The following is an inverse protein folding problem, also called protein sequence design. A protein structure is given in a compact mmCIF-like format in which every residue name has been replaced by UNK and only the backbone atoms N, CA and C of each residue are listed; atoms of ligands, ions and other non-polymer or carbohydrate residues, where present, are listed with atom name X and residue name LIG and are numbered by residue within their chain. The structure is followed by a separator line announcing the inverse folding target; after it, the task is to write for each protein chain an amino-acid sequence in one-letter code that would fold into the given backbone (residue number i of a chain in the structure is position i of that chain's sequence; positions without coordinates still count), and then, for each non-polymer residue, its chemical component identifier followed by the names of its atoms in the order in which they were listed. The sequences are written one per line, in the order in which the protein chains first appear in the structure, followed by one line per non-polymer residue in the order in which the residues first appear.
data_IF_434598630317
#
_entry.id   IF_434598630317
#
_cell.length_a   1.000
_cell.length_b   1.000
_cell.length_c   1.000
_cell.angle_alpha   90.00
_cell.angle_beta   90.00
_cell.angle_gamma   90.00
#
_symmetry.space_group_name_H-M   'P 1'
#
loop_
_entity.id
_entity.type
_entity.pdbx_description
1 polymer ?
#
# COMPACT_ATOMS: atom_id res chain seq x y z
N UNK A 1 -33.43 -7.25 2.87
CA UNK A 1 -32.62 -6.58 1.91
C UNK A 1 -31.15 -6.82 1.44
N UNK A 2 -31.50 -6.30 -0.08
CA UNK A 2 -29.75 -6.60 -0.86
C UNK A 2 -28.98 -6.28 -0.16
N UNK A 3 -27.37 -7.45 -0.12
CA UNK A 3 -26.45 -6.80 0.31
C UNK A 3 -25.85 -5.53 -0.16
N UNK A 4 -25.79 -4.86 0.48
CA UNK A 4 -25.41 -3.06 0.40
C UNK A 4 -23.76 -3.27 -0.44
N UNK A 5 -22.97 -4.07 0.36
CA UNK A 5 -21.56 -4.49 -0.41
C UNK A 5 -22.01 -4.41 -2.08
N UNK A 6 -23.10 -5.09 -2.16
CA UNK A 6 -22.55 -6.34 -3.37
C UNK A 6 -23.17 -4.44 -4.84
N UNK A 7 -23.79 -3.96 -3.79
CA UNK A 7 -24.41 -2.64 -4.74
C UNK A 7 -23.17 -1.75 -4.39
N UNK A 8 -22.03 -1.31 -3.60
CA UNK A 8 -20.78 -0.69 -4.03
C UNK A 8 -20.16 -1.02 -5.39
N UNK A 9 -20.06 -1.90 -5.58
CA UNK A 9 -19.56 -2.53 -6.78
C UNK A 9 -20.24 -2.58 -7.82
N UNK A 10 -21.91 -2.21 -8.10
CA UNK A 10 -22.18 -1.94 -9.29
C UNK A 10 -22.23 -0.36 -9.09
N UNK A 11 -22.10 0.25 -8.00
CA UNK A 11 -21.39 1.64 -8.26
C UNK A 11 -20.02 1.91 -8.81
N UNK A 12 -19.08 0.71 -9.02
CA UNK A 12 -18.00 1.36 -9.24
C UNK A 12 -17.13 1.07 -7.95
N UNK A 13 -17.43 1.06 -6.88
CA UNK A 13 -16.25 0.67 -5.82
C UNK A 13 -16.41 -0.51 -4.94
N UNK A 14 -14.99 -1.01 -5.14
CA UNK A 14 -14.20 -2.33 -4.49
C UNK A 14 -14.91 -2.23 -3.45
N UNK A 15 -15.00 -3.15 -2.22
CA UNK A 15 -14.70 -3.42 -1.27
C UNK A 15 -13.90 -4.49 -0.45
N UNK A 16 -13.52 -3.95 0.17
CA UNK A 16 -11.91 -4.94 0.70
C UNK A 16 -11.53 -5.02 2.03
N UNK A 17 -11.27 -5.76 2.39
CA UNK A 17 -11.41 -6.64 3.53
C UNK A 17 -9.79 -5.98 4.59
N UNK A 18 -9.96 -5.07 5.55
CA UNK A 18 -8.36 -4.87 6.03
C UNK A 18 -8.25 -5.13 7.05
N UNK A 19 -8.12 -7.55 6.66
CA UNK A 19 -7.73 -7.84 8.02
C UNK A 19 -7.24 -9.37 7.38
N UNK A 20 -6.28 -9.73 8.30
CA UNK A 20 -5.93 -11.22 7.59
C UNK A 20 -5.60 -12.06 8.63
N UNK A 21 -5.90 -13.13 8.78
CA UNK A 21 -5.38 -14.18 9.86
C UNK A 21 -5.71 -15.72 9.52
N UNK A 22 -4.71 -16.72 10.26
CA UNK A 22 -4.86 -18.16 9.54
C UNK A 22 -5.77 -18.68 9.54
N UNK A 23 -6.83 -18.21 11.22
CA UNK A 23 -7.74 -18.93 11.25
C UNK A 23 -9.28 -18.02 10.10
N UNK A 24 -9.07 -17.12 9.80
CA UNK A 24 -10.00 -16.95 8.20
C UNK A 24 -10.09 -17.45 7.37
N UNK A 25 -8.83 -17.88 7.04
CA UNK A 25 -8.57 -18.57 5.58
C UNK A 25 -8.86 -19.97 6.12
N UNK A 26 -8.33 -21.16 7.15
CA UNK A 26 -8.30 -22.48 7.35
C UNK A 26 -10.10 -22.61 7.72
N UNK A 27 -10.75 -21.55 8.37
CA UNK A 27 -12.07 -22.07 8.63
C UNK A 27 -12.96 -21.70 7.39
N UNK A 28 -12.84 -21.55 6.23
CA UNK A 28 -13.90 -20.56 5.02
C UNK A 28 -14.35 -19.75 4.80
N UNK A 29 -14.16 -18.64 6.35
CA UNK A 29 -14.65 -17.58 6.67
C UNK A 29 -14.02 -16.73 5.08
N UNK A 30 -12.71 -16.65 4.78
CA UNK A 30 -12.74 -15.84 4.08
C UNK A 30 -13.55 -16.02 2.75
N UNK A 31 -13.19 -17.31 2.03
CA UNK A 31 -14.10 -17.72 1.18
C UNK A 31 -15.54 -17.58 1.24
N UNK A 32 -16.41 -17.39 1.95
CA UNK A 32 -17.37 -17.10 2.29
C UNK A 32 -17.89 -15.82 2.18
N UNK A 33 -17.35 -15.08 2.43
CA UNK A 33 -17.10 -13.23 2.55
C UNK A 33 -16.87 -13.11 1.20
N UNK A 34 -16.07 -13.96 -0.02
CA UNK A 34 -16.10 -13.69 -1.25
C UNK A 34 -17.52 -14.33 -1.93
N UNK A 35 -17.73 -15.68 -1.81
CA UNK A 35 -18.85 -15.98 -2.10
C UNK A 35 -20.17 -15.35 -1.64
N UNK A 36 -20.69 -14.67 -1.05
CA UNK A 36 -21.31 -14.01 -0.44
C UNK A 36 -21.40 -12.76 -1.09
N UNK A 37 -20.14 -12.05 -1.72
CA UNK A 37 -20.05 -10.72 -2.72
C UNK A 37 -19.66 -9.75 -1.60
N UNK A 38 -19.30 -10.25 -0.41
CA UNK A 38 -19.32 -9.11 0.41
C UNK A 38 -17.38 -8.12 0.57
N UNK A 39 -16.70 -8.42 -0.25
CA UNK A 39 -15.75 -8.47 -0.13
C UNK A 39 -14.80 -8.99 -1.96
N UNK A 40 -14.17 -8.08 -2.74
CA UNK A 40 -13.55 -8.09 -4.02
C UNK A 40 -12.21 -7.90 -4.23
N UNK A 41 -11.15 -7.89 -2.40
CA UNK A 41 -10.15 -7.53 -2.26
C UNK A 41 -9.42 -7.58 -0.35
N UNK A 42 -8.39 -7.50 -0.12
CA UNK A 42 -7.86 -7.56 0.85
C UNK A 42 -5.99 -7.07 1.58
N UNK A 43 -6.08 -6.22 2.14
CA UNK A 43 -5.16 -5.16 2.35
C UNK A 43 -4.48 -5.96 3.75
N UNK A 44 -3.35 -6.45 4.15
CA UNK A 44 -2.47 -6.35 5.21
C UNK A 44 -1.62 -5.72 5.69
N UNK A 45 -1.31 -5.47 6.75
CA UNK A 45 -0.89 -4.94 7.73
C UNK A 45 0.31 -5.08 9.03
N UNK A 46 1.28 -4.56 9.35
CA UNK A 46 1.89 -5.64 10.61
C UNK A 46 1.15 -5.48 11.37
N UNK A 47 0.74 -4.63 12.42
CA UNK A 47 -0.55 -4.42 13.06
C UNK A 47 -1.39 -6.12 13.38
N UNK A 48 -2.21 -6.03 12.05
CA UNK A 48 -2.85 -7.21 11.87
C UNK A 48 -2.18 -8.36 11.87
N UNK A 49 -0.69 -8.55 11.42
CA UNK A 49 -0.18 -9.62 11.52
C UNK A 49 0.38 -9.66 12.67
N UNK A 50 1.15 -8.77 13.65
CA UNK A 50 0.80 -9.31 15.23
C UNK A 50 -0.10 -9.42 15.71
N UNK A 51 -1.52 -8.72 15.81
CA UNK A 51 -3.00 -9.50 16.27
C UNK A 51 -3.06 -11.07 16.26
N UNK A 52 -3.07 -11.26 15.24
CA UNK A 52 -3.22 -12.55 14.61
C UNK A 52 -2.50 -13.73 15.18
N UNK A 53 -1.04 -13.18 15.11
CA UNK A 53 0.16 -14.18 15.67
C UNK A 53 0.23 -14.28 17.21
N UNK A 54 0.44 -13.42 17.88
CA UNK A 54 -0.08 -12.89 19.31
C UNK A 54 -1.38 -13.57 19.83
N UNK A 55 -2.14 -13.50 19.47
CA UNK A 55 -3.49 -13.98 19.96
C UNK A 55 -4.36 -15.27 19.51
N UNK A 56 -3.24 -16.42 19.00
CA UNK A 56 -3.87 -17.31 18.45
C UNK A 56 -2.69 -18.40 18.32
N UNK A 57 -3.10 -20.04 18.46
CA UNK A 57 -2.45 -21.15 18.35
C UNK A 57 -2.59 -21.63 16.77
N UNK A 58 -2.94 -20.51 15.92
CA UNK A 58 -2.90 -21.23 14.42
C UNK A 58 -1.59 -21.26 13.78
N UNK A 59 -0.67 -20.64 14.25
CA UNK A 59 0.80 -20.41 13.88
C UNK A 59 1.83 -20.91 14.52
N UNK A 60 1.21 -22.14 16.13
CA UNK A 60 2.45 -22.92 16.13
C UNK A 60 2.88 -23.73 15.61
N UNK A 61 2.13 -24.78 14.47
CA UNK A 61 3.09 -25.87 13.86
C UNK A 61 4.44 -25.18 13.16
N UNK A 62 3.95 -24.31 12.32
CA UNK A 62 5.05 -23.81 11.57
C UNK A 62 6.17 -22.68 12.17
N UNK A 63 5.83 -21.85 13.28
CA UNK A 63 6.92 -21.33 14.31
C UNK A 63 7.70 -22.63 14.52
N UNK A 64 6.94 -23.43 15.33
CA UNK A 64 7.87 -24.40 16.11
C UNK A 64 8.74 -25.07 14.98
N UNK A 65 8.38 -25.34 13.42
CA UNK A 65 9.15 -25.86 12.70
C UNK A 65 10.35 -24.95 12.33
N UNK A 66 9.88 -23.91 11.79
CA UNK A 66 10.72 -22.99 11.43
C UNK A 66 11.45 -22.11 12.63
N UNK A 67 11.64 -22.57 13.83
CA UNK A 67 12.42 -22.13 14.92
C UNK A 67 13.52 -23.29 15.18
N UNK A 68 12.67 -24.76 15.04
CA UNK A 68 14.13 -25.70 14.94
C UNK A 68 14.82 -25.74 13.68
N UNK A 69 14.52 -25.08 12.50
CA UNK A 69 15.01 -24.83 11.31
C UNK A 69 16.30 -23.92 11.81
N UNK A 70 16.33 -23.54 12.65
CA UNK A 70 17.55 -22.01 12.98
C UNK A 70 16.86 -20.97 12.63
N UNK A 71 16.26 -20.62 12.00
CA UNK A 71 15.42 -19.43 11.22
C UNK A 71 15.24 -18.45 12.60
N UNK A 72 15.51 -17.20 12.08
CA UNK A 72 14.98 -15.53 13.07
C UNK A 72 13.86 -15.90 12.99
N UNK A 73 13.81 -14.83 13.97
CA UNK A 73 11.78 -14.28 13.80
C UNK A 73 11.68 -13.60 12.69
N UNK A 74 12.79 -12.69 12.05
CA UNK A 74 12.19 -11.80 10.55
C UNK A 74 11.67 -12.98 9.60
N UNK A 75 12.72 -13.80 9.77
CA UNK A 75 12.51 -15.10 9.09
C UNK A 75 11.09 -15.64 9.28
N UNK A 76 11.15 -16.06 10.03
CA UNK A 76 10.04 -16.71 10.47
C UNK A 76 8.54 -15.86 10.61
N UNK A 77 8.46 -14.70 10.99
CA UNK A 77 7.28 -13.60 10.16
C UNK A 77 7.21 -13.68 8.70
N UNK A 78 8.78 -13.30 8.27
CA UNK A 78 8.67 -13.45 6.62
C UNK A 78 7.64 -14.48 5.79
N UNK A 79 8.66 -16.41 6.21
CA UNK A 79 7.68 -16.86 5.50
C UNK A 79 6.06 -17.27 5.82
N UNK A 80 5.69 -17.03 7.16
CA UNK A 80 4.29 -17.27 7.67
C UNK A 80 3.41 -16.11 6.45
N UNK A 81 3.78 -14.73 7.19
CA UNK A 81 2.51 -13.64 5.99
C UNK A 81 2.66 -14.38 4.84
N UNK A 82 4.32 -14.38 4.03
CA UNK A 82 3.85 -14.98 2.72
C UNK A 82 2.90 -16.11 2.21
N UNK A 83 3.18 -16.95 3.63
CA UNK A 83 2.04 -18.46 3.43
C UNK A 83 0.93 -17.99 3.16
N UNK A 84 0.53 -17.00 4.09
CA UNK A 84 -0.97 -16.39 4.28
C UNK A 84 -1.65 -15.52 3.28
N UNK A 85 -1.01 -15.32 2.74
CA UNK A 85 -1.06 -14.00 1.74
C UNK A 85 -1.18 -15.13 0.34
N UNK A 86 -0.38 -16.22 -0.08
CA UNK A 86 -0.54 -16.73 -1.05
C UNK A 86 -2.03 -17.90 -0.84
N UNK A 87 -2.03 -18.30 0.19
CA UNK A 87 -3.42 -18.80 0.70
C UNK A 87 -4.72 -17.66 0.18
N UNK A 88 -4.35 -16.82 0.67
CA UNK A 88 -5.81 -15.39 0.34
C UNK A 88 -5.50 -15.34 -1.21
N UNK A 89 -4.69 -15.28 -1.73
CA UNK A 89 -4.10 -14.82 -3.31
C UNK A 89 -5.34 -16.11 -3.39
N UNK A 90 -4.84 -17.16 -3.40
CA UNK A 90 -5.79 -18.34 -4.00
C UNK A 90 -7.41 -18.74 -3.64
N UNK A 91 -7.81 -18.05 -2.57
CA UNK A 91 -9.39 -17.32 -2.56
C UNK A 91 -10.05 -16.66 -3.19
N UNK A 92 -9.08 -15.53 -3.35
CA UNK A 92 -9.54 -14.77 -4.13
C UNK A 92 -9.26 -14.31 -5.99
N UNK A 93 -8.47 -15.69 -6.06
CA UNK A 93 -8.10 -16.08 -7.31
C UNK A 93 -9.65 -15.89 -8.69
N UNK A 94 -10.90 -16.51 -8.07
CA UNK A 94 -11.88 -16.88 -9.05
C UNK A 94 -12.57 -14.99 -9.07
N UNK A 95 -12.08 -14.27 -8.15
CA UNK A 95 -12.37 -12.78 -8.33
C UNK A 95 -11.79 -12.01 -9.46
N UNK A 96 -10.74 -12.58 -9.41
CA UNK A 96 -9.51 -11.99 -9.87
C UNK A 96 -10.22 -12.53 -11.29
N UNK A 97 -9.97 -13.81 -11.59
CA UNK A 97 -10.33 -14.25 -12.88
C UNK A 97 -11.66 -13.51 -13.84
N UNK A 98 -12.78 -13.43 -12.93
CA UNK A 98 -14.49 -13.30 -13.32
C UNK A 98 -14.54 -11.60 -14.07
N UNK A 99 -13.27 -10.42 -13.37
CA UNK A 99 -13.07 -9.58 -13.35
C UNK A 99 -12.12 -9.11 -14.20
N UNK A 100 -11.36 -9.63 -15.00
CA UNK A 100 -10.52 -9.53 -15.66
C UNK A 100 -9.04 -9.03 -14.93
N UNK A 101 -9.17 -9.37 -13.75
CA UNK A 101 -7.76 -8.42 -13.06
C UNK A 101 -8.76 -7.17 -12.30
N UNK A 102 -9.35 -6.34 -12.79
CA UNK A 102 -9.97 -5.58 -12.17
C UNK A 102 -9.96 -5.48 -10.45
N UNK A 103 -10.18 -6.28 -10.25
CA UNK A 103 -10.17 -6.62 -8.41
C UNK A 103 -9.49 -8.28 -8.30
N UNK A 104 -9.83 -8.86 -7.25
CA UNK A 104 -9.62 -9.95 -6.54
C UNK A 104 -7.88 -10.43 -5.83
N UNK A 105 -8.05 -9.01 -5.54
CA UNK A 105 -6.37 -8.68 -5.42
C UNK A 105 -6.11 -8.63 -3.67
N UNK A 106 -4.86 -9.32 -2.98
CA UNK A 106 -4.40 -9.33 -1.95
C UNK A 106 -3.16 -8.05 -1.64
N UNK A 107 -3.18 -7.90 -0.62
CA UNK A 107 -1.83 -6.66 -0.51
C UNK A 107 -1.10 -7.51 0.66
N UNK A 108 0.20 -6.93 0.28
CA UNK A 108 1.88 -7.27 1.57
C UNK A 108 2.40 -6.41 1.42
N UNK A 109 2.81 -5.66 2.63
CA UNK A 109 4.15 -4.91 2.27
C UNK A 109 5.50 -4.95 2.58
N UNK A 110 6.16 -4.23 2.18
CA UNK A 110 7.15 -4.11 2.64
C UNK A 110 7.51 -3.61 3.71
N UNK A 111 9.10 -4.10 4.43
CA UNK A 111 9.59 -3.92 5.88
C UNK A 111 9.68 -2.45 5.69
N UNK A 112 9.03 -1.74 6.96
CA UNK A 112 8.64 -0.44 7.20
C UNK A 112 10.10 -0.11 7.36
N UNK A 113 11.17 -0.47 7.71
CA UNK A 113 12.78 0.10 8.13
C UNK A 113 13.48 0.58 6.27
N UNK A 114 12.71 -0.07 5.53
CA UNK A 114 13.46 0.63 3.80
C UNK A 114 12.58 1.67 3.48
N UNK A 115 11.50 1.99 4.01
CA UNK A 115 10.42 3.46 3.25
C UNK A 115 11.58 4.30 2.99
N UNK A 116 12.95 4.90 3.47
CA UNK A 116 13.81 6.05 3.26
C UNK A 116 14.50 5.36 2.47
N UNK A 117 14.88 4.08 1.66
CA UNK A 117 15.74 3.67 0.90
C UNK A 117 15.07 2.81 -0.49
N UNK A 118 14.82 3.97 -1.61
CA UNK A 118 14.22 3.79 -2.62
C UNK A 118 15.39 1.98 -3.75
N UNK A 119 16.47 2.52 -3.21
CA UNK A 119 17.03 0.49 -4.06
C UNK A 119 16.36 -0.28 -3.06
N UNK A 120 16.72 -0.27 -1.93
CA UNK A 120 16.12 -1.72 -1.22
C UNK A 120 14.80 -1.67 -1.21
N UNK A 121 13.80 -1.05 -0.88
CA UNK A 121 12.55 -1.32 -1.41
C UNK A 121 12.05 -1.48 -2.81
N UNK A 122 12.64 -1.18 -4.04
CA UNK A 122 12.79 -1.99 -5.41
C UNK A 122 12.89 -3.75 -5.10
N UNK A 123 14.03 -3.97 -4.29
CA UNK A 123 14.70 -5.28 -3.96
C UNK A 123 13.32 -6.03 -3.31
N UNK A 124 13.17 -5.55 -2.24
CA UNK A 124 12.33 -5.84 -1.79
C UNK A 124 10.85 -6.75 -2.19
N UNK A 125 10.37 -5.46 -2.99
CA UNK A 125 9.31 -5.44 -3.84
C UNK A 125 9.59 -7.18 -4.82
N UNK A 126 10.18 -6.86 -5.32
CA UNK A 126 10.84 -8.10 -6.21
C UNK A 126 10.94 -9.26 -6.11
N UNK A 127 11.15 -9.21 -4.65
CA UNK A 127 11.56 -10.27 -3.69
C UNK A 127 10.42 -10.87 -2.78
N UNK A 128 9.29 -9.73 -2.85
CA UNK A 128 7.77 -10.42 -2.17
C UNK A 128 6.88 -11.27 -3.35
N UNK A 129 7.20 -10.12 -4.46
CA UNK A 129 6.45 -10.89 -5.74
C UNK A 129 6.97 -12.23 -6.43
N UNK A 130 8.27 -12.18 -6.12
CA UNK A 130 8.49 -13.65 -6.70
C UNK A 130 8.32 -14.65 -5.76
N UNK A 131 8.16 -14.62 -3.95
CA UNK A 131 8.16 -15.35 -2.77
C UNK A 131 6.77 -16.27 -3.24
N UNK A 132 5.93 -14.61 -2.95
CA UNK A 132 4.16 -15.02 -3.14
C UNK A 132 3.81 -15.90 -4.52
N UNK A 133 4.38 -15.45 -5.85
CA UNK A 133 4.19 -15.84 -6.76
C UNK A 133 2.75 -16.18 -7.55
N UNK A 134 2.20 -14.84 -7.44
CA UNK A 134 0.70 -14.66 -7.81
C UNK A 134 0.25 -13.90 -8.46
N UNK A 135 -0.09 -14.07 -9.54
CA UNK A 135 -0.56 -12.44 -10.68
C UNK A 135 -1.40 -11.90 -9.51
N UNK A 136 -2.50 -12.07 -8.77
CA UNK A 136 -3.45 -10.94 -8.16
C UNK A 136 -2.67 -10.82 -6.84
N UNK A 137 -1.41 -10.46 -6.75
CA UNK A 137 -0.51 -10.07 -5.47
C UNK A 137 -0.46 -8.67 -5.72
N UNK A 138 -0.58 -7.54 -4.85
CA UNK A 138 0.13 -5.86 -4.74
C UNK A 138 1.13 -5.92 -3.59
N UNK A 139 2.03 -5.82 -4.08
CA UNK A 139 3.26 -5.39 -3.10
C UNK A 139 2.86 -4.22 -2.24
N UNK A 140 2.69 -3.84 -1.28
CA UNK A 140 2.67 -2.10 -0.74
C UNK A 140 3.50 -1.55 -0.56
N UNK A 141 4.04 -0.73 -1.10
CA UNK A 141 4.77 0.40 -0.87
C UNK A 141 3.98 1.97 -0.16
N UNK A 142 4.86 2.43 0.53
CA UNK A 142 4.66 3.80 1.16
C UNK A 142 5.23 4.83 0.25
N UNK A 143 4.42 5.59 0.55
CA UNK A 143 4.40 6.70 -0.53
C UNK A 143 5.34 8.02 -0.04
N UNK A 144 6.37 7.74 0.73
CA UNK A 144 7.38 8.74 1.40
C UNK A 144 7.94 9.43 -0.02
N UNK A 145 8.91 10.24 0.14
CA UNK A 145 9.93 10.86 -1.07
C UNK A 145 10.65 9.44 -1.64
N UNK A 146 11.02 8.87 -0.91
CA UNK A 146 12.06 7.55 -1.21
C UNK A 146 11.27 6.71 -2.23
N UNK A 147 9.84 5.80 -1.59
CA UNK A 147 8.89 5.23 -1.97
C UNK A 147 8.30 5.54 -3.28
N UNK A 148 8.08 6.94 -3.47
CA UNK A 148 7.61 7.53 -4.82
C UNK A 148 8.26 7.02 -5.86
N UNK A 149 10.08 6.88 -6.09
CA UNK A 149 10.91 6.53 -7.37
C UNK A 149 10.46 4.75 -7.31
N UNK A 150 10.64 4.07 -6.01
CA UNK A 150 10.73 2.72 -6.23
C UNK A 150 8.86 2.11 -6.47
N UNK A 151 7.96 3.09 -6.11
CA UNK A 151 6.39 2.98 -7.06
C UNK A 151 6.63 2.90 -8.53
N UNK A 152 7.28 3.82 -9.13
CA UNK A 152 7.84 3.97 -11.10
C UNK A 152 8.40 3.02 -11.24
N UNK A 153 10.03 2.31 -10.64
CA UNK A 153 10.40 1.37 -10.82
C UNK A 153 9.61 -0.02 -10.57
N UNK A 154 9.10 -0.64 -9.83
CA UNK A 154 7.83 -1.92 -9.31
C UNK A 154 7.30 -1.61 -10.67
N UNK A 155 6.30 -0.63 -10.95
CA UNK A 155 5.04 -0.84 -12.12
C UNK A 155 6.27 -0.58 -13.39
N UNK A 156 7.28 -0.19 -13.70
CA UNK A 156 8.06 -0.64 -14.89
C UNK A 156 8.55 -2.22 -14.76
N UNK A 157 8.79 -2.85 -13.93
CA UNK A 157 8.94 -4.10 -13.70
C UNK A 157 8.11 -4.74 -13.73
N UNK A 158 6.81 -4.42 -13.73
CA UNK A 158 5.86 -5.36 -13.93
C UNK A 158 4.53 -5.56 -13.03
N UNK A 159 5.00 -5.54 -11.63
CA UNK A 159 4.44 -5.55 -10.76
C UNK A 159 3.11 -5.04 -10.24
N UNK A 160 2.19 -5.60 -9.68
CA UNK A 160 0.77 -4.60 -9.03
C UNK A 160 1.77 -3.62 -8.10
N UNK A 161 1.43 -2.69 -7.61
CA UNK A 161 1.48 -1.84 -6.40
C UNK A 161 0.09 -1.11 -5.69
N UNK A 162 0.05 -1.74 -4.41
CA UNK A 162 -0.44 -0.67 -3.51
C UNK A 162 0.47 0.25 -3.00
N UNK A 163 -0.09 1.65 -3.00
CA UNK A 163 0.97 2.43 -2.74
C UNK A 163 0.65 3.14 -1.40
N UNK A 164 0.96 3.46 -0.87
CA UNK A 164 0.13 3.64 0.87
C UNK A 164 0.72 4.46 1.64
N UNK A 165 0.42 4.98 2.83
CA UNK A 165 0.36 6.22 3.62
C UNK A 165 0.03 7.84 2.69
N UNK A 166 -0.93 7.62 1.68
CA UNK A 166 -0.89 8.81 1.21
C UNK A 166 -2.11 9.50 2.34
N UNK A 167 -1.44 10.89 2.14
CA UNK A 167 -2.24 11.97 2.92
C UNK A 167 -2.58 13.59 2.75
N UNK A 168 -1.32 13.88 1.82
CA UNK A 168 -1.36 15.06 0.63
C UNK A 168 -2.62 14.89 -0.56
N UNK A 169 -2.83 15.60 -0.67
CA UNK A 169 -3.11 15.95 -2.28
C UNK A 169 -1.86 16.05 -3.29
N UNK A 170 -0.69 16.77 -2.89
CA UNK A 170 0.61 16.74 -3.18
C UNK A 170 1.36 15.61 -3.67
N UNK A 171 0.89 14.74 -2.45
CA UNK A 171 1.93 13.74 -2.38
C UNK A 171 1.19 12.39 -3.39
N UNK A 172 -0.15 12.72 -3.19
CA UNK A 172 -1.43 11.84 -4.65
C UNK A 172 -0.68 12.44 -5.81
N UNK A 173 -0.56 13.52 -5.96
CA UNK A 173 -0.31 13.87 -7.60
C UNK A 173 0.93 13.13 -8.06
N UNK A 174 1.70 13.13 -7.02
CA UNK A 174 3.81 12.64 -7.09
C UNK A 174 3.51 10.78 -7.52
N UNK A 175 2.33 10.35 -6.68
CA UNK A 175 2.25 8.89 -6.99
C UNK A 175 1.82 8.40 -8.35
N UNK A 176 0.69 8.95 -8.87
CA UNK A 176 -0.12 9.35 -9.96
C UNK A 176 1.33 9.52 -10.98
N UNK A 177 1.74 10.68 -11.15
CA UNK A 177 2.95 10.62 -11.93
C UNK A 177 4.08 9.66 -11.93
N UNK A 178 4.03 8.62 -11.01
CA UNK A 178 5.76 7.88 -10.70
C UNK A 178 4.47 6.52 -11.32
N UNK A 179 3.05 6.20 -10.99
CA UNK A 179 2.29 5.61 -11.75
C UNK A 179 2.24 5.23 -13.25
N UNK A 180 2.05 6.83 -13.95
CA UNK A 180 2.31 6.64 -15.04
C UNK A 180 3.37 6.93 -15.69
N UNK A 181 4.66 7.24 -15.08
CA UNK A 181 5.78 7.08 -16.18
C UNK A 181 6.16 5.09 -15.76
N UNK A 182 5.96 4.78 -14.57
CA UNK A 182 6.25 3.06 -14.92
C UNK A 182 5.99 2.55 -15.89
N UNK A 183 4.21 2.93 -16.22
CA UNK A 183 3.83 1.95 -17.45
C UNK A 183 4.32 2.85 -18.78
N UNK A 184 4.77 4.26 -18.90
CA UNK A 184 5.07 4.60 -20.05
C UNK A 184 6.77 3.71 -20.08
N UNK A 185 7.40 4.06 -19.08
CA UNK A 185 9.22 3.12 -19.64
C UNK A 185 8.85 2.29 -20.15
N UNK A 186 7.60 1.24 -19.33
CA UNK A 186 7.58 -0.06 -19.56
C UNK A 186 7.28 -0.43 -21.18
N UNK A 187 6.47 0.30 -21.54
CA UNK A 187 5.98 0.59 -23.34
C UNK A 187 6.88 0.74 -24.07
N UNK A 188 7.34 1.84 -23.38
CA UNK A 188 9.02 2.13 -24.37
C UNK A 188 10.21 1.35 -24.37
N UNK A 189 10.32 0.43 -23.36
CA UNK A 189 10.86 -0.66 -23.22
C UNK A 189 10.14 -2.09 -24.42
N UNK A 190 8.62 -1.91 -24.95
CA UNK A 190 8.23 -2.63 -25.67
C UNK A 190 7.79 -4.11 -24.82
N UNK A 191 7.44 -3.71 -23.45
CA UNK A 191 6.64 -4.72 -22.68
C UNK A 191 5.57 -4.63 -22.77
N UNK A 192 4.58 -5.40 -22.50
CA UNK A 192 3.06 -5.44 -22.34
C UNK A 192 2.49 -4.54 -21.13
N UNK A 193 1.45 -3.63 -20.91
CA UNK A 193 0.98 -3.03 -19.49
C UNK A 193 0.15 -3.41 -19.16
N UNK A 194 -1.03 -4.28 -20.21
CA UNK A 194 -2.02 -4.72 -19.97
C UNK A 194 -2.41 -5.59 -18.55
N UNK A 195 -1.96 -6.52 -18.38
CA UNK A 195 -1.51 -6.97 -16.51
C UNK A 195 -1.26 -6.20 -15.37
N UNK A 196 -0.63 -4.98 -15.72
CA UNK A 196 0.03 -3.89 -14.51
C UNK A 196 -2.04 -3.59 -13.66
N UNK A 197 -1.90 -3.73 -12.49
CA UNK A 197 -3.17 -3.04 -11.62
C UNK A 197 -1.83 -2.31 -10.31
N UNK A 198 -2.42 -1.09 -10.24
CA UNK A 198 -2.34 -0.24 -9.13
C UNK A 198 -3.68 0.37 -7.99
N UNK A 199 -3.20 0.44 -6.87
CA UNK A 199 -4.10 1.47 -5.81
C UNK A 199 -3.33 2.34 -5.26
N UNK A 200 -3.48 3.16 -4.64
CA UNK A 200 -3.06 4.52 -4.36
C UNK A 200 -3.86 4.79 -2.81
N UNK A 201 -3.68 4.26 -1.95
CA UNK A 201 -4.41 4.32 -0.63
C UNK A 201 -3.83 5.62 0.26
N UNK A 202 -5.15 5.94 0.15
CA UNK A 202 -5.32 7.47 0.90
C UNK A 202 -6.19 7.56 1.55
N UNK A 203 -5.07 8.07 2.99
CA UNK A 203 -5.84 7.91 4.22
C UNK A 203 -6.85 9.07 4.99
N UNK A 204 -8.37 8.16 5.62
CA UNK A 204 -8.88 9.40 5.77
C UNK A 204 -9.23 9.72 6.83
N UNK A 205 -9.84 8.40 8.00
CA UNK A 205 -9.90 8.86 9.09
C UNK A 205 -9.08 9.44 10.21
N UNK A 206 -7.34 9.62 9.84
CA UNK A 206 -6.53 9.87 10.42
C UNK A 206 -6.29 11.22 10.25
N UNK A 207 -6.71 12.02 9.47
CA UNK A 207 -7.46 13.15 8.99
C UNK A 207 -8.02 14.13 10.22
N UNK A 208 -9.09 13.49 10.15
CA UNK A 208 -10.22 14.18 11.23
C UNK A 208 -9.60 14.39 12.50
N UNK A 209 -9.02 12.85 13.20
CA UNK A 209 -8.87 12.45 14.09
C UNK A 209 -7.58 13.78 14.63
N UNK A 210 -6.71 14.00 13.81
CA UNK A 210 -5.48 15.29 13.79
C UNK A 210 -6.41 16.72 13.92
N UNK A 211 -7.19 17.02 12.57
CA UNK A 211 -7.78 18.50 12.77
C UNK A 211 -8.36 18.77 13.60
N UNK A 212 -9.20 17.61 14.10
CA UNK A 212 -10.24 18.06 15.11
C UNK A 212 -9.77 18.11 16.96
N UNK A 213 -8.28 17.50 16.83
CA UNK A 213 -8.13 17.87 17.81
C UNK A 213 -7.14 19.31 17.82
N UNK A 214 -6.55 19.89 16.38
CA UNK A 214 -6.23 20.62 16.29
C UNK A 214 -7.39 21.70 16.85
N UNK A 215 -8.46 21.44 16.47
CA UNK A 215 -9.61 22.31 16.56
C UNK A 215 -10.09 22.53 18.15
N UNK A 216 -10.07 21.71 19.04
CA UNK A 216 -9.81 21.65 20.03
C UNK A 216 -9.19 22.44 21.00
N UNK A 217 -7.68 22.09 20.80
CA UNK A 217 -6.80 22.71 21.35
C UNK A 217 -6.87 24.23 20.74
N UNK A 218 -7.09 24.46 19.89
CA UNK A 218 -7.56 26.44 19.57
C UNK A 218 -9.23 26.66 20.06
N UNK A 219 -10.03 26.28 20.66
CA UNK A 219 -11.36 26.51 21.05
C UNK A 219 -10.85 25.82 22.74
N UNK A 220 -9.96 25.15 23.20
CA UNK A 220 -9.52 25.32 24.56
C UNK A 220 -8.81 27.03 24.61
N UNK A 221 -7.62 27.20 23.53
CA UNK A 221 -6.83 28.50 23.81
C UNK A 221 -7.74 29.80 23.41
N UNK A 222 -9.24 29.78 23.94
CA UNK A 222 -9.99 31.26 23.27
C UNK A 222 -9.81 31.58 22.29
N UNK A 223 -9.84 31.00 21.16
CA UNK A 223 -10.16 31.33 19.82
C UNK A 223 -10.97 32.20 19.80
N UNK A 224 -11.05 33.29 18.51
CA UNK A 224 -12.27 34.36 18.45
C UNK A 224 -13.22 33.72 17.93
N UNK A 225 -13.18 32.34 16.50
CA UNK A 225 -13.75 31.99 15.40
C UNK A 225 -14.28 31.11 16.18
N UNK A 226 -15.35 30.49 17.25
CA UNK A 226 -15.41 29.37 17.74
C UNK A 226 -16.24 28.51 17.01
N UNK A 227 -17.53 29.18 16.46
CA UNK A 227 -18.73 28.60 15.59
C UNK A 227 -18.10 27.79 14.44
N UNK A 228 -17.14 28.68 14.20
CA UNK A 228 -16.28 28.08 12.62
C UNK A 228 -15.83 27.02 12.29
N UNK A 229 -14.70 27.32 13.66
CA UNK A 229 -13.72 25.86 13.80
C UNK A 229 -14.96 24.63 14.72
N UNK A 230 -15.93 25.35 15.14
CA UNK A 230 -17.03 24.13 15.62
C UNK A 230 -17.30 23.24 14.38
N UNK A 231 -18.16 24.15 13.37
CA UNK A 231 -18.03 23.83 12.43
C UNK A 231 -17.74 22.75 11.61
N UNK A 232 -16.44 22.90 11.15
CA UNK A 232 -14.88 22.31 10.61
C UNK A 232 -14.94 20.49 11.16
N UNK A 233 -15.59 20.05 12.61
CA UNK A 233 -14.82 19.39 12.76
C UNK A 233 -15.55 18.03 12.14
N UNK A 234 -14.85 17.00 11.90
CA UNK A 234 -15.11 15.99 11.10
C UNK A 234 -15.34 15.88 9.56
N UNK A 235 -14.85 17.37 8.76
CA UNK A 235 -15.02 17.63 7.52
C UNK A 235 -13.50 17.86 7.17
N UNK A 236 -12.97 17.82 7.55
CA UNK A 236 -11.76 17.93 6.94
C UNK A 236 -10.93 16.72 6.09
N UNK A 237 -10.91 15.12 6.57
CA UNK A 237 -10.68 14.26 6.14
C UNK A 237 -11.98 13.90 4.68
N UNK A 238 -13.19 13.94 4.55
CA UNK A 238 -14.23 13.96 3.52
C UNK A 238 -13.64 14.74 2.58
N UNK A 239 -13.78 16.27 2.59
CA UNK A 239 -13.19 17.05 1.99
C UNK A 239 -11.98 16.55 1.60
N UNK A 240 -10.54 16.51 1.80
CA UNK A 240 -9.31 16.10 1.60
C UNK A 240 -9.40 15.34 0.37
N UNK A 241 -9.95 13.74 1.06
CA UNK A 241 -10.39 12.75 -0.09
C UNK A 241 -11.60 12.89 -1.55
N UNK A 242 -12.00 13.64 -1.66
CA UNK A 242 -13.29 14.19 -2.59
C UNK A 242 -12.39 15.44 -3.21
N UNK A 243 -11.11 16.24 -2.61
CA UNK A 243 -10.28 16.68 -3.50
C UNK A 243 -9.13 16.09 -4.31
N UNK A 244 -8.81 15.03 -3.89
CA UNK A 244 -8.14 13.97 -4.05
C UNK A 244 -8.82 13.23 -5.63
N UNK A 245 -10.19 12.67 -5.19
CA UNK A 245 -11.03 12.15 -6.48
C UNK A 245 -10.96 13.01 -7.42
N UNK A 246 -11.43 14.16 -7.73
CA UNK A 246 -11.21 15.07 -8.42
C UNK A 246 -9.86 15.47 -9.13
N UNK A 247 -8.82 15.49 -8.75
CA UNK A 247 -7.53 15.15 -9.13
C UNK A 247 -7.56 13.68 -9.81
N UNK A 248 -7.60 12.63 -9.46
CA UNK A 248 -7.67 11.59 -10.13
C UNK A 248 -8.24 11.63 -11.34
N UNK A 249 -9.74 11.95 -11.15
CA UNK A 249 -10.52 12.03 -12.32
C UNK A 249 -10.01 13.17 -13.38
N UNK A 250 -9.36 13.99 -12.84
CA UNK A 250 -8.29 14.88 -13.97
C UNK A 250 -7.36 14.73 -14.63
N UNK A 251 -6.30 13.80 -13.78
CA UNK A 251 -5.44 13.38 -14.36
C UNK A 251 -5.78 11.66 -14.97
N UNK A 252 -6.63 10.82 -14.88
CA UNK A 252 -6.58 9.92 -16.03
C UNK A 252 -8.04 9.89 -16.66
N UNK A 253 -7.97 11.46 -17.24
CA UNK A 253 -8.85 12.05 -18.20
C UNK A 253 -7.90 12.35 -19.34
N UNK A 254 -6.29 12.51 -19.21
CA UNK A 254 -5.67 13.00 -19.85
C UNK A 254 -5.02 12.12 -21.21
N UNK A 255 -4.71 12.91 -22.39
CA UNK A 255 -4.17 11.77 -23.44
C UNK A 255 -3.07 11.16 -23.38
N UNK A 256 -2.22 11.79 -22.42
CA UNK A 256 -1.23 10.65 -21.54
C UNK A 256 -1.60 9.20 -21.10
N UNK A 257 -2.71 9.21 -20.88
CA UNK A 257 -3.25 8.49 -20.19
C UNK A 257 -4.14 7.88 -21.17
N UNK A 258 -4.67 7.91 -21.87
CA UNK A 258 -5.41 7.95 -23.44
C UNK A 258 -4.94 6.81 -24.39
N UNK A 259 -3.05 7.20 -24.43
CA UNK A 259 -2.36 6.20 -24.75
C UNK A 259 -2.09 5.23 -24.60
N UNK A 260 -2.02 5.15 -23.04
CA UNK A 260 -1.83 3.69 -22.46
C UNK A 260 -2.75 3.16 -22.04
N UNK A 261 -4.19 3.36 -22.32
CA UNK A 261 -5.19 3.10 -22.31
C UNK A 261 -5.28 2.09 -23.29
N UNK A 262 -5.24 2.59 -24.91
CA UNK A 262 -5.55 1.88 -25.66
C UNK A 262 -4.56 1.04 -25.97
N UNK A 263 -3.42 0.89 -24.82
CA UNK A 263 -2.17 -0.71 -24.98
C UNK A 263 -2.87 -1.25 -23.34
N UNK A 264 -4.02 -1.50 -23.17
CA UNK A 264 -4.86 -1.90 -22.10
C UNK A 264 -4.41 -1.31 -20.23
N UNK A 265 -3.59 -0.12 -20.57
CA UNK A 265 -3.60 -0.08 -19.01
C UNK A 265 -4.71 0.25 -18.11
N UNK A 266 -4.72 -0.05 -16.80
CA UNK A 266 -5.96 0.32 -15.53
C UNK A 266 -5.41 1.63 -15.21
N UNK A 267 -6.70 2.48 -14.58
CA UNK A 267 -6.72 3.58 -14.01
C UNK A 267 -5.85 2.97 -12.95
N UNK A 268 -4.89 4.12 -12.18
CA UNK A 268 -4.49 3.68 -10.26
C UNK A 268 -5.70 3.98 -9.44
N UNK A 269 -6.33 3.22 -9.27
CA UNK A 269 -8.00 3.35 -8.60
C UNK A 269 -7.13 4.37 -7.43
N UNK A 270 -7.80 5.29 -6.67
CA UNK A 270 -7.91 5.58 -5.56
C UNK A 270 -8.60 4.51 -4.30
N UNK A 271 -7.74 4.63 -3.54
CA UNK A 271 -8.19 3.51 -2.21
C UNK A 271 -8.55 4.60 -1.07
N UNK A 272 -9.51 4.02 -0.59
CA UNK A 272 -9.90 4.81 0.47
C UNK A 272 -9.38 3.76 1.79
N UNK A 273 -8.57 4.41 2.83
CA UNK A 273 -8.01 3.56 3.82
C UNK A 273 -8.23 4.16 5.04
N UNK A 274 -8.06 3.58 6.02
CA UNK A 274 -8.54 3.99 7.24
C UNK A 274 -10.11 4.23 7.84
N UNK A 275 -11.15 3.77 7.32
CA UNK A 275 -12.47 4.13 7.08
C UNK A 275 -13.30 3.69 8.09
N UNK A 276 -12.62 3.92 8.98
CA UNK A 276 -13.63 3.06 10.44
C UNK A 276 -13.43 4.82 11.20
N UNK A 277 -14.52 5.15 11.39
CA UNK A 277 -15.22 6.19 12.01
C UNK A 277 -14.59 5.91 13.76
N UNK A 278 -13.56 6.83 13.86
CA UNK A 278 -13.10 7.21 15.71
C UNK A 278 -14.02 8.67 16.76
N UNK A 279 -14.49 8.88 16.35
CA UNK A 279 -15.31 9.69 17.25
C UNK A 279 -16.76 9.27 17.13
N UNK A 280 -17.35 9.39 18.42
CA UNK A 280 -18.52 8.19 18.47
C UNK A 280 -19.40 9.60 18.05
N UNK A 281 -19.40 10.83 18.20
CA UNK A 281 -20.27 11.78 17.56
C UNK A 281 -20.61 11.30 15.83
N UNK A 282 -19.52 10.70 15.25
CA UNK A 282 -20.04 10.63 13.69
C UNK A 282 -20.60 9.58 13.70
N UNK A 283 -21.58 9.35 12.51
CA UNK A 283 -21.86 7.77 12.17
C UNK A 283 -20.83 6.85 12.14
N UNK A 284 -21.27 5.74 12.73
CA UNK A 284 -20.36 3.84 12.02
C UNK A 284 -19.59 3.96 10.79
N UNK A 285 -20.55 4.50 9.53
CA UNK A 285 -19.83 4.27 8.46
C UNK A 285 -19.78 5.14 7.73
N UNK A 286 -19.55 6.79 8.20
CA UNK A 286 -19.38 8.12 8.03
C UNK A 286 -18.84 7.98 6.32
N UNK A 287 -17.35 7.83 6.79
CA UNK A 287 -16.21 7.55 5.72
C UNK A 287 -16.63 6.73 4.04
N UNK A 288 -17.13 5.60 4.66
CA UNK A 288 -17.60 4.93 3.18
C UNK A 288 -18.80 5.54 2.73
N UNK A 289 -19.81 5.84 3.47
CA UNK A 289 -20.86 6.37 2.82
C UNK A 289 -20.61 7.71 1.77
N UNK A 290 -19.54 8.58 2.76
CA UNK A 290 -18.92 9.94 2.08
C UNK A 290 -18.15 9.56 0.47
N UNK A 291 -17.58 8.56 0.57
CA UNK A 291 -16.75 8.46 -0.26
C UNK A 291 -16.59 7.20 -1.35
N UNK A 292 -18.48 6.90 -1.70
CA UNK A 292 -18.51 6.03 -2.59
C UNK A 292 -18.26 6.87 -4.27
N UNK A 293 -17.57 6.29 -4.90
CA UNK A 293 -17.80 6.66 -6.71
C UNK A 293 -17.13 5.65 -7.26
N UNK A 294 -17.08 6.14 -8.42
CA UNK A 294 -16.94 4.96 -9.83
C UNK A 294 -15.41 5.12 -9.58
N UNK A 295 -14.49 3.77 -9.85
CA UNK A 295 -13.32 3.24 -10.18
C UNK A 295 -12.46 3.46 -8.98
N UNK A 296 -13.28 3.04 -7.62
CA UNK A 296 -12.26 3.12 -6.33
C UNK A 296 -12.37 2.03 -5.72
N UNK A 297 -11.94 1.90 -4.53
CA UNK A 297 -11.53 0.96 -3.29
C UNK A 297 -11.96 1.82 -2.40
N UNK A 298 -12.83 0.33 -1.21
CA UNK A 298 -12.75 0.70 0.02
C UNK A 298 -12.03 -0.06 0.57
N UNK A 299 -10.98 -0.18 2.34
CA UNK A 299 -10.73 -1.06 2.53
C UNK A 299 -11.15 -0.69 3.71
N UNK A 300 -11.75 -1.61 4.05
CA UNK A 300 -12.55 -1.66 5.61
C UNK A 300 -12.39 -2.63 6.55
N UNK A 301 -12.01 -2.15 7.94
CA UNK A 301 -11.86 -3.10 8.98
C UNK A 301 -12.77 -4.34 9.16
N UNK A 302 -13.06 -5.01 9.91
CA UNK A 302 -13.84 -6.25 10.02
C UNK A 302 -15.43 -5.60 10.54
N UNK A 303 -15.05 -4.62 11.89
CA UNK A 303 -16.11 -3.87 12.19
C UNK A 303 -17.41 -2.82 11.20
N UNK A 304 -16.25 -2.44 10.63
CA UNK A 304 -16.90 -1.28 9.80
C UNK A 304 -17.56 -2.09 8.65
N UNK A 305 -17.01 -2.99 7.99
CA UNK A 305 -17.57 -3.91 7.34
C UNK A 305 -18.77 -4.81 7.26
N UNK A 306 -18.75 -5.15 8.72
CA UNK A 306 -20.04 -5.41 9.54
C UNK A 306 -21.30 -4.24 9.77
N UNK A 307 -20.76 -3.41 9.69
CA UNK A 307 -21.93 -2.38 9.98
C UNK A 307 -21.99 -1.48 8.45
N UNK A 308 -21.49 -2.10 7.57
CA UNK A 308 -21.73 -1.18 6.21
C UNK A 308 -22.88 -2.38 5.60
N UNK A 309 -22.79 -3.47 5.72
CA UNK A 309 -23.42 -4.63 5.26
C UNK A 309 -24.57 -4.68 6.26
N UNK A 310 -24.77 -4.45 7.42
CA UNK A 310 -26.23 -4.49 7.90
C UNK A 310 -27.04 -3.13 7.91
N UNK A 311 -26.46 -1.48 7.92
CA UNK A 311 -26.94 -0.73 7.25
C UNK A 311 -26.89 0.16 6.34
N UNK A 312 -25.76 -0.11 5.69
CA UNK A 312 -25.13 0.82 4.76
C UNK A 312 -26.03 1.31 3.76
N UNK A 313 -25.64 2.71 3.35
CA UNK A 313 -26.51 3.27 2.19
C UNK A 313 -26.09 3.80 1.09
N UNK A 314 -26.33 2.41 -0.13
CA UNK A 314 -24.96 3.04 -1.32
C UNK A 314 -25.68 3.90 -2.22
N UNK A 315 -24.85 5.12 -2.16
CA UNK A 315 -24.76 5.97 -3.43
C UNK A 315 -23.81 6.69 -3.67
N UNK A 316 -23.20 7.37 -4.92
CA UNK A 316 -22.13 7.99 -4.99
C UNK A 316 -22.06 9.38 -4.34
N UNK A 317 -21.41 9.97 -3.76
CA UNK A 317 -21.54 10.85 -3.05
C UNK A 317 -19.91 11.60 -3.43
N UNK A 318 -19.21 11.44 -3.79
CA UNK A 318 -17.37 12.16 -3.82
C UNK A 318 -17.32 12.92 -4.61
N UNK A 319 -18.45 12.88 -5.86
CA UNK A 319 -18.22 14.15 -6.78
C UNK A 319 -19.50 15.16 -6.76
N UNK A 320 -20.42 14.59 -5.51
CA UNK A 320 -21.11 15.71 -5.17
C UNK A 320 -20.44 17.16 -3.79
N UNK A 321 -20.77 17.95 -3.82
CA UNK A 321 -20.63 19.24 -3.11
C UNK A 321 -18.58 19.63 -3.33
N UNK A 322 -18.22 19.26 -4.06
CA UNK A 322 -16.65 19.81 -4.11
C UNK A 322 -16.28 21.11 -4.21
N UNK A 323 -17.33 22.10 -4.70
CA UNK A 323 -17.08 23.18 -3.93
C UNK A 323 -17.08 23.74 -2.08
N UNK A 324 -17.94 23.03 -1.56
CA UNK A 324 -18.35 22.85 -0.26
C UNK A 324 -16.86 22.34 0.56
N UNK A 325 -16.20 20.85 -0.31
CA UNK A 325 -14.94 20.59 -0.08
C UNK A 325 -13.52 21.25 -0.41
N UNK A 326 -13.55 22.25 -1.01
CA UNK A 326 -12.42 23.50 -0.89
C UNK A 326 -12.88 24.45 -0.19
N UNK A 327 -13.69 24.96 -0.09
CA UNK A 327 -14.62 26.13 1.27
C UNK A 327 -13.75 25.24 2.35
N UNK A 328 -13.98 24.25 2.77
CA UNK A 328 -13.32 23.42 4.14
C UNK A 328 -12.08 23.59 3.89
N UNK A 329 -11.29 23.60 3.26
CA UNK A 329 -10.06 23.86 3.21
C UNK A 329 -9.55 25.42 3.70
N UNK A 330 -10.06 25.97 2.74
CA UNK A 330 -9.99 27.40 2.57
C UNK A 330 -10.22 28.02 4.11
N UNK A 331 -11.62 27.41 5.22
CA UNK A 331 -11.75 27.58 6.29
C UNK A 331 -10.92 27.20 6.81
N UNK A 332 -9.99 26.12 6.87
CA UNK A 332 -9.75 25.49 7.74
C UNK A 332 -8.09 26.47 7.99
N UNK A 333 -7.11 26.81 6.85
CA UNK A 333 -6.58 27.61 6.64
C UNK A 333 -6.63 29.10 7.20
N UNK A 334 -7.47 29.72 6.99
CA UNK A 334 -8.45 30.94 7.52
C UNK A 334 -8.16 30.92 8.91
N UNK A 335 -8.51 29.18 9.40
CA UNK A 335 -8.55 29.34 10.86
C UNK A 335 -7.04 28.89 11.40
N UNK A 336 -5.90 28.91 10.93
CA UNK A 336 -4.77 28.82 11.04
C UNK A 336 -4.20 27.16 11.19
N UNK A 337 -4.93 26.50 10.78
CA UNK A 337 -4.72 24.44 10.37
C UNK A 337 -4.51 24.54 9.01
N UNK A 338 -3.38 24.68 8.67
CA UNK A 338 -2.61 24.51 7.48
C UNK A 338 -3.06 22.79 7.05
N UNK A 339 -3.76 22.49 6.53
CA UNK A 339 -3.39 21.31 5.76
C UNK A 339 -1.76 20.52 5.50
N UNK A 340 -1.51 21.44 4.63
CA UNK A 340 -0.06 20.59 4.34
C UNK A 340 0.75 20.60 5.61
N UNK A 341 0.52 20.74 7.29
CA UNK A 341 1.41 20.59 7.89
C UNK A 341 0.53 19.62 8.81
N UNK A 342 -0.89 19.44 8.57
CA UNK A 342 -1.60 18.28 9.21
C UNK A 342 -0.99 16.89 8.16
N UNK A 343 -0.88 16.64 7.20
CA UNK A 343 -0.71 16.21 6.29
C UNK A 343 0.82 15.86 6.13
N UNK A 344 2.08 16.64 6.34
CA UNK A 344 3.15 16.24 6.47
C UNK A 344 3.41 15.63 7.85
N UNK A 345 2.93 15.59 8.94
CA UNK A 345 2.67 15.17 10.27
C UNK A 345 2.20 13.65 10.27
N UNK A 346 1.53 13.65 9.79
CA UNK A 346 0.66 12.33 9.61
C UNK A 346 1.25 11.20 8.87
N UNK A 347 1.95 12.06 7.69
CA UNK A 347 3.29 11.44 7.06
C UNK A 347 4.04 10.63 8.27
N UNK A 348 5.20 11.40 8.39
CA UNK A 348 6.17 11.29 9.53
C UNK A 348 5.34 10.31 10.71
N UNK A 349 4.44 10.47 11.29
CA UNK A 349 3.72 9.44 12.50
C UNK A 349 3.20 8.41 11.82
N UNK A 350 2.90 8.32 10.33
CA UNK A 350 2.47 7.03 10.06
C UNK A 350 3.51 5.83 9.62
N UNK A 351 4.62 6.86 9.38
CA UNK A 351 5.94 5.68 8.95
C UNK A 351 6.15 5.22 10.55
N UNK A 352 6.95 6.07 11.17
CA UNK A 352 6.89 6.13 12.72
C UNK A 352 5.96 4.75 13.62
N UNK A 353 4.92 4.81 13.80
CA UNK A 353 3.96 4.15 14.07
C UNK A 353 3.49 2.51 13.37
N UNK A 354 4.44 2.52 11.83
CA UNK A 354 4.31 1.42 10.59
C UNK A 354 6.25 0.50 11.70
N UNK A 355 6.71 1.51 11.51
CA UNK A 355 8.09 0.81 12.07
C UNK A 355 7.41 0.55 13.41
N UNK A 356 7.15 1.06 14.32
CA UNK A 356 7.19 0.18 16.00
C UNK A 356 6.12 -0.85 15.99
N UNK A 357 4.93 -0.95 14.92
CA UNK A 357 4.07 -1.84 15.31
C UNK A 357 5.11 -3.28 14.60
N UNK A 358 5.98 -3.21 13.45
CA UNK A 358 6.80 -4.30 12.77
C UNK A 358 7.38 -4.87 13.95
N UNK A 359 8.18 -3.39 14.73
CA UNK A 359 9.19 -3.80 16.27
C UNK A 359 8.70 -5.02 16.75
N UNK A 360 7.20 -4.53 17.43
CA UNK A 360 6.64 -5.03 18.42
C UNK A 360 5.81 -6.41 17.93
N UNK A 361 5.70 -6.56 16.32
CA UNK A 361 5.45 -8.11 15.92
C UNK A 361 6.55 -8.95 15.71
N UNK A 362 7.58 -8.56 15.44
CA UNK A 362 9.48 -9.36 15.22
C UNK A 362 9.38 -9.83 16.76
N UNK A 363 9.14 -9.01 17.54
CA UNK A 363 9.42 -9.17 19.33
C UNK A 363 8.38 -10.18 19.57
N UNK A 364 6.89 -10.05 19.14
CA UNK A 364 6.28 -11.17 19.86
C UNK A 364 6.66 -12.91 18.95
N UNK A 365 7.14 -12.47 17.67
CA UNK A 365 7.80 -13.65 17.10
C UNK A 365 8.78 -14.38 18.22
N UNK A 366 9.77 -13.54 17.99
CA UNK A 366 11.19 -14.03 19.12
C UNK A 366 10.37 -14.53 20.37
N UNK A 367 9.69 -13.72 20.98
CA UNK A 367 9.21 -14.63 21.97
C UNK A 367 8.59 -15.64 21.94
N UNK A 368 7.95 -16.22 20.92
CA UNK A 368 7.62 -17.61 20.98
C UNK A 368 8.58 -18.49 20.01
N UNK A 369 9.40 -17.75 19.36
CA UNK A 369 10.65 -18.77 18.60
C UNK A 369 11.58 -18.92 20.24
N UNK A 370 11.78 -18.62 20.97
CA UNK A 370 12.42 -18.56 22.32
C UNK A 370 11.78 -19.81 23.39
N UNK A 371 10.15 -19.35 23.59
CA UNK A 371 9.56 -20.40 24.20
C UNK A 371 9.45 -21.64 23.49
N UNK A 372 9.35 -21.80 22.35
CA UNK A 372 9.46 -22.99 21.47
C UNK A 372 10.84 -24.12 21.52
N UNK A 373 12.16 -23.08 21.31
CA UNK A 373 13.48 -23.69 21.57
C UNK A 373 13.98 -23.79 23.12
N UNK A 374 13.00 -23.48 23.99
CA UNK A 374 13.04 -23.21 25.60
C UNK A 374 12.49 -24.84 25.50
N UNK A 375 11.28 -25.33 25.35
CA UNK A 375 10.36 -26.37 25.57
C UNK A 375 10.91 -27.84 24.98
N UNK A 376 11.22 -28.92 25.83
CA UNK A 376 11.58 -30.02 25.96
C UNK A 376 10.25 -30.49 24.62
N UNK A 377 11.06 -31.21 24.08
CA UNK A 377 10.61 -31.68 22.03
C UNK A 377 9.53 -33.02 22.45
N UNK A 378 8.46 -32.35 22.21
CA UNK A 378 6.86 -33.60 22.59
C UNK A 378 7.09 -34.83 21.93
N UNK A 379 7.46 -35.80 23.03
CA UNK A 379 7.68 -37.13 23.13
C UNK A 379 8.80 -37.22 23.98
N UNK A 380 9.73 -36.34 24.60
CA UNK A 380 10.94 -36.70 25.31
C UNK A 380 10.47 -37.62 26.68
N UNK A 381 10.79 -38.22 27.25
CA UNK A 381 10.90 -39.14 28.33
C UNK A 381 11.93 -37.67 29.40
N UNK A 382 10.73 -37.44 30.57
CA UNK A 382 11.53 -36.66 31.48
C UNK A 382 12.40 -37.05 31.68
N UNK A 383 13.06 -35.79 31.81
CA UNK A 383 15.34 -35.97 31.87
C UNK A 383 15.11 -36.56 33.75
N UNK A 384 15.49 -37.86 34.10
CA UNK A 384 15.65 -37.82 35.26
C UNK A 384 16.99 -36.81 35.81
N UNK A 385 16.30 -36.11 36.86
CA UNK A 385 17.19 -35.02 37.85
C UNK A 385 18.36 -35.79 38.57
N UNK A 386 19.22 -35.33 37.70
CA UNK A 386 21.04 -36.25 37.97
C UNK A 386 21.67 -35.11 39.54
N UNK A 387 21.94 -35.59 41.05
CA UNK A 387 22.57 -35.01 41.65
C UNK A 387 23.83 -34.63 41.56
N UNK A 388 24.52 -33.89 41.70
CA UNK A 388 25.97 -32.65 41.51
C UNK A 388 27.29 -33.49 42.15
N UNK A 389 27.88 -34.15 41.44
CA UNK A 389 29.13 -34.33 42.03
C UNK A 389 30.67 -33.21 42.17
N UNK A 390 30.58 -33.28 43.31
CA UNK A 390 32.26 -32.57 43.10
C UNK A 390 33.16 -32.42 42.67
N UNK A 391 33.52 -31.36 42.40
CA UNK A 391 35.44 -30.73 41.25
C UNK A 391 36.37 -31.30 42.09
N UNK A 392 36.84 -32.71 41.20
CA UNK A 392 38.50 -32.54 41.43
C UNK A 392 39.49 -32.14 40.37
N UNK A 393 40.90 -31.45 40.49
CA UNK A 393 41.38 -30.72 39.60
C UNK A 393 42.09 -31.58 38.80
N UNK A 394 42.60 -30.98 37.50
CA UNK A 394 43.90 -31.58 36.87
C UNK A 394 45.00 -30.41 36.98
N UNK A 395 45.86 -30.32 36.88
CA UNK A 395 47.39 -30.45 36.22
C UNK A 395 47.65 -30.70 34.77
N UNK A 396 48.25 -30.25 34.25
CA UNK A 396 49.42 -30.68 33.45
C UNK A 396 49.72 -30.68 31.64
N UNK A 397 50.09 -29.90 31.26
CA UNK A 397 50.89 -30.42 30.13
C UNK A 397 50.32 -30.55 28.55
N UNK A 398 50.71 -29.85 27.49
CA UNK A 398 51.18 -30.13 26.03
C UNK A 398 51.22 -31.17 25.22
N UNK A 399 51.13 -30.47 23.86
CA UNK A 399 51.75 -31.02 22.87
C UNK A 399 52.18 -30.17 21.97
N UNK A 400 52.58 -30.30 21.03
CA UNK A 400 53.52 -29.45 20.02
C UNK A 400 53.28 -29.27 17.93
N UNK A 401 53.78 -28.13 17.78
CA UNK A 401 53.38 -28.07 16.49
C UNK A 401 53.59 -28.84 15.21
N UNK A 402 52.88 -28.72 13.86
CA UNK A 402 53.21 -29.02 12.91
C UNK A 402 52.20 -28.82 11.80
N UNK A 403 53.21 -27.52 10.92
CA UNK A 403 53.13 -26.70 9.92
C UNK A 403 52.41 -27.57 8.25
N UNK A 404 52.28 -26.29 7.05
CA UNK A 404 52.14 -27.17 5.73
C UNK A 404 51.13 -25.99 5.22
N UNK A 405 51.80 -25.67 4.39
CA UNK A 405 51.44 -24.37 2.73
C UNK A 405 50.46 -24.98 2.06
N UNK A 406 50.00 -24.12 1.54
CA UNK A 406 49.99 -23.00 -0.11
C UNK A 406 49.38 -23.45 -1.12
N UNK A 407 48.78 -22.42 -2.12
CA UNK A 407 48.62 -22.47 -3.46
C UNK A 407 47.38 -23.07 -4.35
N UNK A 408 46.84 -22.76 -5.51
CA UNK A 408 46.64 -21.24 -5.97
C UNK A 408 45.41 -21.79 -6.85
N UNK A 409 45.41 -20.66 -7.98
CA UNK A 409 44.10 -20.22 -9.20
C UNK A 409 44.22 -20.94 -10.18
N UNK A 410 42.48 -20.72 -10.92
CA UNK A 410 42.63 -20.03 -12.55
C UNK A 410 41.84 -21.10 -13.27
N UNK A 411 40.26 -19.89 -13.42
CA UNK A 411 40.03 -19.51 -14.83
C UNK A 411 39.84 -20.20 -16.37
N UNK A 412 38.60 -19.83 -16.67
CA UNK A 412 38.62 -19.74 -18.43
C UNK A 412 37.17 -19.47 -18.70
N UNK A 413 37.10 -18.41 -19.74
CA UNK A 413 35.89 -17.54 -20.53
C UNK A 413 35.83 -17.84 -21.81
N UNK A 414 34.55 -17.50 -22.42
CA UNK A 414 34.12 -16.55 -23.54
C UNK A 414 34.03 -17.81 -25.02
N UNK A 415 32.72 -17.79 -25.92
CA UNK A 415 32.13 -16.85 -26.38
C UNK A 415 31.50 -17.55 -27.79
N UNK A 416 30.19 -16.54 -27.65
CA UNK A 416 29.36 -16.90 -29.30
C UNK A 416 28.50 -16.11 -29.15
N UNK A 417 28.08 -15.44 -30.46
CA UNK A 417 27.19 -14.32 -30.90
C UNK A 417 26.26 -14.57 -31.81
N UNK A 418 25.07 -13.90 -31.65
CA UNK A 418 23.95 -13.74 -32.83
C UNK A 418 24.38 -14.00 -34.04
N UNK A 419 22.54 -13.90 -34.41
CA UNK A 419 22.54 -12.60 -35.41
C UNK A 419 20.82 -11.24 -35.10
N UNK A 420 21.18 -9.98 -36.04
CA UNK A 420 20.23 -9.04 -35.63
C UNK A 420 19.90 -9.12 -36.74
N UNK A 421 18.30 -9.49 -37.13
CA UNK A 421 17.33 -8.94 -38.32
C UNK A 421 15.90 -8.38 -37.35
N UNK A 422 15.92 -7.34 -36.60
CA UNK A 422 14.45 -6.58 -35.67
C UNK A 422 14.32 -5.60 -35.55
N UNK A 423 15.72 -4.71 -35.53
CA UNK A 423 15.81 -3.46 -34.95
C UNK A 423 15.55 -2.15 -35.83
N UNK A 424 15.39 -2.02 -37.09
CA UNK A 424 14.91 -1.09 -38.10
C UNK A 424 13.51 -0.89 -38.37
N UNK A 425 12.27 -1.39 -38.00
CA UNK A 425 11.20 -1.83 -37.52
C UNK A 425 10.65 -0.41 -36.63
N UNK A 426 11.27 -1.10 -35.09
CA UNK A 426 10.90 -0.61 -33.92
C UNK A 426 11.51 0.94 -33.93
N UNK A 427 12.42 1.18 -34.68
CA UNK A 427 13.19 2.44 -34.44
C UNK A 427 12.06 3.92 -34.59
N UNK A 428 11.23 3.78 -36.15
CA UNK A 428 10.37 4.28 -36.72
C UNK A 428 8.73 4.25 -36.01
N UNK A 429 8.70 3.36 -35.66
CA UNK A 429 7.42 3.45 -34.14
C UNK A 429 8.05 4.42 -33.05
N UNK A 430 8.92 4.27 -32.43
CA UNK A 430 9.69 4.89 -31.20
C UNK A 430 9.49 6.89 -32.20
N UNK A 431 9.94 6.65 -32.83
CA UNK A 431 9.68 8.43 -33.49
C UNK A 431 8.83 9.17 -33.60
N UNK A 432 7.37 8.17 -34.03
CA UNK A 432 6.34 8.67 -33.85
C UNK A 432 5.28 9.10 -32.81
N UNK A 433 5.64 8.16 -31.68
CA UNK A 433 5.18 8.48 -30.26
C UNK A 433 5.93 10.00 -29.92
N UNK A 434 7.06 9.87 -30.20
CA UNK A 434 8.09 11.45 -29.28
C UNK A 434 7.94 12.12 -30.33
N UNK A 435 7.03 12.21 -31.53
CA UNK A 435 6.83 13.26 -32.57
C UNK A 435 5.60 13.91 -32.15
N UNK A 436 4.57 13.08 -31.73
CA UNK A 436 3.14 13.34 -31.47
C UNK A 436 2.88 13.91 -29.46
N UNK A 437 4.18 13.33 -29.19
CA UNK A 437 4.64 14.35 -27.51
C UNK A 437 5.17 15.55 -27.15
N UNK A 438 6.20 15.72 -28.39
CA UNK A 438 6.70 17.00 -28.62
C UNK A 438 5.59 18.03 -29.15
N UNK A 439 5.11 17.60 -30.25
CA UNK A 439 4.10 18.36 -30.88
C UNK A 439 2.71 19.33 -30.34
N UNK A 440 2.70 17.82 -29.26
CA UNK A 440 1.40 18.43 -28.42
C UNK A 440 2.10 19.37 -27.19
N UNK A 441 2.89 19.03 -26.83
CA UNK A 441 3.76 19.73 -25.81
C UNK A 441 4.17 21.88 -26.48
N UNK A 442 4.25 21.41 -27.79
CA UNK A 442 4.63 22.67 -28.23
C UNK A 442 3.03 23.59 -28.72
N UNK A 443 2.74 22.66 -29.13
CA UNK A 443 1.02 23.73 -29.20
C UNK A 443 -0.09 23.86 -28.08
N UNK A 444 0.36 23.34 -26.48
CA UNK A 444 -0.25 23.74 -25.69
C UNK A 444 0.82 24.43 -25.30
N UNK A 445 1.97 24.64 -25.45
CA UNK A 445 2.97 26.02 -25.01
C UNK A 445 2.47 27.12 -25.94
N UNK A 446 2.45 26.91 -27.10
CA UNK A 446 1.96 28.37 -27.92
C UNK A 446 0.67 28.75 -27.53
N UNK A 447 -0.48 27.84 -26.86
CA UNK A 447 -1.73 28.38 -27.02
C UNK A 447 -1.97 29.66 -25.45
N UNK A 448 -0.90 29.08 -24.40
CA UNK A 448 -0.61 29.23 -23.48
C UNK A 448 -0.06 30.88 -23.19
N UNK A 449 1.11 30.66 -24.39
CA UNK A 449 2.10 32.18 -24.83
C UNK A 449 0.86 33.23 -24.99
N UNK A 450 -0.33 32.39 -26.38
CA UNK A 450 -1.44 33.50 -26.73
C UNK A 450 -2.21 34.11 -26.07
N UNK A 451 -2.46 33.09 -24.92
CA UNK A 451 -3.95 33.20 -23.93
C UNK A 451 -3.13 34.49 -22.83
N UNK A 452 -1.94 34.44 -22.70
CA UNK A 452 -0.74 35.14 -21.75
C UNK A 452 -0.94 36.51 -22.29
N UNK A 453 -0.34 36.61 -23.76
CA UNK A 453 -0.45 37.61 -24.52
C UNK A 453 -1.84 38.44 -24.83
N UNK A 454 -2.72 37.82 -24.85
CA UNK A 454 -3.95 38.26 -25.02
C UNK A 454 -4.90 39.15 -23.90
N UNK A 455 -4.41 38.07 -22.76
CA UNK A 455 -4.98 38.83 -20.97
C UNK A 455 -3.76 40.48 -20.86
N UNK A 456 -2.82 40.05 -21.32
CA UNK A 456 -1.97 41.25 -21.11
C UNK A 456 -2.16 42.82 -21.51
N UNK A 457 -2.45 42.32 -22.97
CA UNK A 457 -3.46 43.43 -23.81
C UNK A 457 -4.90 44.15 -23.57
N UNK A 458 -5.75 42.97 -23.09
CA UNK A 458 -7.00 43.35 -22.17
C UNK A 458 -6.92 44.04 -20.88
N UNK A 459 -5.75 44.31 -19.90
CA UNK A 459 -5.45 45.26 -19.09
C UNK A 459 -4.72 46.10 -19.52
N UNK A 460 -4.09 46.24 -20.57
CA UNK A 460 -3.60 47.59 -21.11
C UNK A 460 -4.59 48.89 -21.40
N UNK A 461 -5.66 47.84 -22.01
CA UNK A 461 -6.89 48.99 -22.98
C UNK A 461 -8.35 49.38 -21.92
N UNK A 462 -7.54 48.71 -20.42
CA UNK A 462 -8.53 49.12 -19.28
C UNK A 462 -8.52 50.05 -18.01
N UNK A 463 -6.86 50.39 -18.29
CA UNK A 463 -6.09 51.84 -17.98
C UNK A 463 -6.16 52.75 -18.73
#
# INVERSE_FOLDING_TARGET
MANPLIRLQLLGQSPWHDNISRRLLTSGALKKMVADGDITGLTSNPTIFEQAIASSTDYDEDLERLAREGKSAEQIFDALAVADIRDAADVLAPVFERTHGADGFVSIEVAPKLANDTPATIREARRLWSAVNRPNLMVKIPATAAGVPAVEQSIADGLNINVTLIFSLKRYEEVMDAYLGGLIRRLESGQKVDGIASVASFFVSRVDTLVDKLIDERLAAGAERRDLLQSLKGKAAIANAKLAYVAFRKKFSTEAFAVLKNHGARVQRPLWASTSTKNPAYPEVYYVEALIGPDTVDTMPPATLAGYKDHGNPEVRIDGRVDEARRVMDQLDEAGIRMEDVTRKLEEDGVAAFAKSFDSLIAVVEKRRRQTLGAPAPGAPPAAAARPAKKAAKRGRKAPRRAGRKRAKKKRAAAAKKPRRAATRRARAARRVRRGARTAAGKAAARKSKSAKKAAKRKTRRR
#
